data_IF_317657549530
#
_entry.id   IF_317657549530
#
_cell.length_a   1.000
_cell.length_b   1.000
_cell.length_c   1.000
_cell.angle_alpha   90.00
_cell.angle_beta   90.00
_cell.angle_gamma   90.00
#
_symmetry.space_group_name_H-M   'P 1'
#
loop_
_entity.id
_entity.type
_entity.pdbx_description
1 polymer ?
#
# COMPACT_ATOMS: atom_id res chain seq x y z
N UNK A 1 1.13 -21.42 15.88
CA UNK A 1 1.36 -20.50 14.51
C UNK A 1 0.05 -19.71 14.71
N UNK A 2 0.92 -18.69 15.55
CA UNK A 2 -0.59 -17.49 15.80
C UNK A 2 -0.51 -17.00 14.23
N UNK A 3 -1.36 -17.06 13.12
CA UNK A 3 -1.97 -15.96 12.57
C UNK A 3 -2.35 -14.94 12.54
N UNK A 4 -1.61 -13.54 12.95
CA UNK A 4 -2.87 -12.22 12.95
C UNK A 4 -3.32 -12.49 11.99
N UNK A 5 -5.27 -12.80 12.01
CA UNK A 5 -5.59 -12.32 10.99
C UNK A 5 -5.95 -10.99 11.09
N UNK A 6 -5.67 -10.22 10.36
CA UNK A 6 -6.54 -8.89 10.00
C UNK A 6 -7.64 -9.36 9.60
N UNK A 7 -8.97 -9.14 11.09
CA UNK A 7 -10.13 -9.50 10.58
C UNK A 7 -10.40 -8.46 9.27
N UNK A 8 -10.37 -9.01 8.45
CA UNK A 8 -11.11 -8.94 7.45
C UNK A 8 -12.68 -8.66 7.20
N UNK A 9 -12.83 -7.49 8.09
CA UNK A 9 -14.61 -6.95 8.52
C UNK A 9 -14.71 -7.42 6.30
N UNK A 10 -15.73 -7.79 6.22
CA UNK A 10 -16.06 -8.34 4.82
C UNK A 10 -17.02 -6.95 4.42
N UNK A 11 -16.76 -5.80 4.88
CA UNK A 11 -17.58 -4.33 4.59
C UNK A 11 -16.15 -3.38 4.59
N UNK A 12 -14.57 -3.87 4.40
CA UNK A 12 -13.84 -2.89 3.93
C UNK A 12 -13.46 -3.40 2.26
N UNK A 13 -13.64 -3.37 1.39
CA UNK A 13 -13.32 -3.74 0.13
C UNK A 13 -13.87 -2.34 -0.81
N UNK A 14 -13.21 -2.38 -1.53
CA UNK A 14 -13.49 -1.44 -2.93
C UNK A 14 -14.24 -2.25 -3.56
N UNK A 15 -15.16 -1.82 -4.42
CA UNK A 15 -16.66 -2.38 -5.39
C UNK A 15 -15.83 -2.13 -6.61
N UNK A 16 -15.06 -1.26 -7.09
CA UNK A 16 -14.20 -1.15 -8.13
C UNK A 16 -12.84 -1.37 -8.21
N UNK A 17 -12.77 -2.09 -9.31
CA UNK A 17 -11.24 -2.26 -9.75
C UNK A 17 -10.21 -0.96 -9.98
N UNK A 18 -10.77 -0.19 -10.80
CA UNK A 18 -9.46 1.27 -10.47
C UNK A 18 -9.80 2.20 -8.93
N UNK A 19 -10.44 1.63 -8.33
CA UNK A 19 -10.34 2.55 -6.85
C UNK A 19 -8.76 3.19 -6.88
N UNK A 20 -7.95 1.84 -6.68
CA UNK A 20 -6.65 2.17 -6.22
C UNK A 20 -6.31 3.26 -7.15
N UNK A 21 -6.26 3.45 -8.79
CA UNK A 21 -5.64 4.02 -9.57
C UNK A 21 -5.87 5.50 -9.22
N UNK A 22 -7.50 5.66 -9.19
CA UNK A 22 -8.04 6.79 -8.95
C UNK A 22 -7.43 7.76 -7.56
N UNK A 23 -7.84 7.26 -6.44
CA UNK A 23 -7.00 7.63 -5.36
C UNK A 23 -5.73 7.90 -5.05
N UNK A 24 -4.95 7.08 -5.78
CA UNK A 24 -3.16 7.44 -6.39
C UNK A 24 -3.18 8.56 -6.66
N UNK A 25 -4.19 8.80 -7.48
CA UNK A 25 -3.81 9.72 -8.37
C UNK A 25 -4.11 11.27 -7.52
N UNK A 26 -5.48 11.25 -7.43
CA UNK A 26 -5.82 12.31 -6.72
C UNK A 26 -6.68 11.87 -5.63
N UNK A 27 -6.24 11.88 -4.02
CA UNK A 27 -6.50 11.69 -2.64
C UNK A 27 -8.39 12.54 -2.34
N UNK A 28 -7.85 13.67 -3.08
CA UNK A 28 -9.32 14.50 -2.95
C UNK A 28 -10.56 14.28 -3.43
N UNK A 29 -10.66 13.18 -4.43
CA UNK A 29 -11.56 12.70 -5.14
C UNK A 29 -12.48 11.75 -4.22
N UNK A 30 -11.89 11.50 -3.38
CA UNK A 30 -12.51 10.46 -2.12
C UNK A 30 -13.89 11.36 -1.21
N UNK A 31 -13.45 12.78 -1.21
CA UNK A 31 -14.52 13.65 -0.99
C UNK A 31 -15.71 14.20 -1.98
N UNK A 32 -14.88 14.67 -3.11
CA UNK A 32 -15.40 15.18 -3.91
C UNK A 32 -16.32 14.39 -5.12
N UNK A 33 -15.97 13.29 -4.85
CA UNK A 33 -16.92 12.25 -6.35
C UNK A 33 -18.16 10.94 -5.12
N UNK A 34 -19.44 11.72 -4.95
CA UNK A 34 -19.99 10.58 -4.58
C UNK A 34 -20.00 8.92 -5.12
N UNK A 35 -20.01 8.68 -5.99
CA UNK A 35 -19.33 7.51 -6.16
C UNK A 35 -18.15 6.69 -5.83
N UNK A 36 -17.00 7.21 -5.63
CA UNK A 36 -15.79 7.16 -4.96
C UNK A 36 -16.43 7.04 -3.87
N UNK A 37 -16.36 7.82 -2.90
CA UNK A 37 -16.77 7.85 -1.62
C UNK A 37 -17.52 6.80 -1.04
N UNK A 38 -18.28 5.84 -1.83
CA UNK A 38 -19.47 4.73 -1.42
C UNK A 38 -18.62 3.44 -2.17
N UNK A 39 -18.27 3.41 -3.67
CA UNK A 39 -17.40 2.23 -3.96
C UNK A 39 -15.90 1.79 -3.73
N UNK A 40 -15.28 2.79 -2.92
CA UNK A 40 -13.92 2.80 -2.75
C UNK A 40 -13.11 3.29 -1.27
N UNK A 41 -13.96 2.54 -0.50
CA UNK A 41 -14.08 2.74 0.87
C UNK A 41 -12.64 2.49 1.24
N UNK A 42 -12.16 1.11 1.16
CA UNK A 42 -10.77 0.66 1.24
C UNK A 42 -9.86 1.58 0.86
N UNK A 43 -9.57 2.39 -0.77
CA UNK A 43 -8.40 2.95 -1.06
C UNK A 43 -8.68 4.65 -0.63
N UNK A 44 -9.78 4.87 -0.15
CA UNK A 44 -9.98 6.20 0.49
C UNK A 44 -9.64 6.42 1.82
N UNK A 45 -9.04 5.14 2.31
CA UNK A 45 -8.80 4.75 3.84
C UNK A 45 -9.98 4.79 5.17
N UNK A 46 -11.25 5.16 4.20
CA UNK A 46 -12.07 4.87 5.65
C UNK A 46 -12.60 3.68 6.64
N UNK A 47 -11.27 2.26 5.67
CA UNK A 47 -11.48 1.77 7.03
C UNK A 47 -10.81 1.80 7.94
N UNK A 48 -11.16 1.82 9.04
CA UNK A 48 -10.84 2.10 10.34
C UNK A 48 -9.29 1.00 10.77
N UNK A 49 -9.24 0.07 10.27
CA UNK A 49 -8.53 -1.06 10.69
C UNK A 49 -6.93 -1.42 9.98
N UNK A 50 -6.77 -0.29 8.72
CA UNK A 50 -5.62 0.25 8.12
C UNK A 50 -4.40 0.33 8.72
N UNK A 51 -3.16 -0.12 9.62
CA UNK A 51 -2.46 0.65 10.04
C UNK A 51 -2.00 1.88 9.31
N UNK A 52 -1.78 3.11 10.37
CA UNK A 52 -1.64 4.78 9.95
C UNK A 52 -0.29 4.95 8.49
N UNK A 53 0.94 3.54 8.73
CA UNK A 53 1.70 3.57 7.83
C UNK A 53 1.14 3.20 6.49
N UNK A 54 0.28 2.62 6.49
CA UNK A 54 -0.57 2.12 5.16
C UNK A 54 -1.44 2.82 4.47
N UNK A 55 -1.75 4.03 5.11
CA UNK A 55 -2.81 4.83 4.63
C UNK A 55 -2.90 6.07 3.88
N UNK A 56 -2.95 5.31 3.01
CA UNK A 56 -2.47 6.04 0.96
C UNK A 56 -3.07 7.58 1.43
N UNK A 57 -4.28 7.95 1.63
CA UNK A 57 -4.76 9.32 1.76
C UNK A 57 -3.85 9.98 2.61
N UNK A 58 -3.30 9.60 3.28
CA UNK A 58 -1.99 10.38 3.64
C UNK A 58 -0.98 10.50 3.36
N UNK A 59 -0.77 10.28 1.60
CA UNK A 59 0.11 10.27 1.25
C UNK A 59 0.58 12.09 1.14
N UNK A 60 1.75 12.52 1.07
CA UNK A 60 2.59 13.88 0.54
C UNK A 60 2.33 13.94 -0.74
N UNK A 61 2.08 15.03 -1.29
CA UNK A 61 2.18 15.68 -2.40
C UNK A 61 3.00 14.93 -3.50
N UNK A 62 4.03 15.24 -3.11
CA UNK A 62 5.47 14.90 -3.78
C UNK A 62 5.53 13.63 -3.99
N UNK A 63 4.82 12.54 -3.34
CA UNK A 63 4.72 11.19 -3.25
C UNK A 63 3.88 10.36 -3.59
N UNK A 64 2.61 11.48 -4.51
CA UNK A 64 1.57 10.53 -4.75
C UNK A 64 1.49 9.68 -5.88
N UNK A 65 2.52 9.67 -7.13
CA UNK A 65 3.09 9.18 -7.70
C UNK A 65 3.65 7.98 -7.84
N UNK A 66 4.29 7.41 -6.48
CA UNK A 66 4.50 6.08 -5.80
C UNK A 66 3.66 5.87 -5.20
N UNK A 67 2.20 5.96 -4.67
CA UNK A 67 1.01 5.77 -3.63
C UNK A 67 1.23 4.47 -3.86
N UNK A 68 1.20 4.03 -5.14
CA UNK A 68 1.03 2.76 -5.76
C UNK A 68 1.74 1.65 -4.75
N UNK A 69 3.06 2.15 -4.40
CA UNK A 69 3.85 1.33 -3.94
C UNK A 69 3.98 1.11 -2.55
N UNK A 70 2.67 1.75 -1.65
CA UNK A 70 2.54 1.48 -0.09
C UNK A 70 1.52 0.23 -0.33
N UNK A 71 2.12 -0.81 0.83
CA UNK A 71 1.66 -1.71 1.27
C UNK A 71 2.78 -2.77 1.49
N UNK A 72 2.37 -4.30 1.80
CA UNK A 72 3.17 -5.69 1.73
C UNK A 72 3.07 -6.19 0.34
N UNK A 73 4.19 -6.70 0.11
CA UNK A 73 4.16 -7.49 -1.83
C UNK A 73 4.56 -8.16 -1.21
N UNK A 74 4.12 -10.08 -1.39
CA UNK A 74 4.99 -11.22 -1.04
C UNK A 74 4.80 -11.72 -2.54
N UNK A 75 6.20 -12.83 -2.26
CA UNK A 75 6.46 -13.72 -3.45
C UNK A 75 6.90 -14.39 -2.58
N UNK A 76 6.88 -16.05 -3.01
CA UNK A 76 7.12 -17.36 -2.22
C UNK A 76 8.22 -17.73 -3.09
N UNK A 77 8.07 -17.92 -4.68
CA UNK A 77 9.32 -18.52 -5.73
C UNK A 77 9.46 -17.48 -6.49
N UNK A 78 8.83 -16.20 -7.10
CA UNK A 78 8.85 -15.11 -7.84
C UNK A 78 10.56 -14.52 -8.27
N UNK A 79 11.13 -14.56 -6.86
CA UNK A 79 13.05 -14.21 -7.08
C UNK A 79 13.82 -15.29 -7.64
N UNK A 80 14.44 -15.14 -8.98
CA UNK A 80 15.50 -15.92 -9.41
C UNK A 80 16.69 -14.98 -9.26
N UNK A 81 18.04 -15.70 -8.64
CA UNK A 81 19.42 -15.22 -8.50
C UNK A 81 19.75 -16.19 -9.62
N UNK A 82 20.36 -15.20 -10.27
CA UNK A 82 21.61 -15.70 -11.34
C UNK A 82 23.05 -14.85 -11.31
N UNK A 83 24.23 -15.27 -11.14
CA UNK A 83 24.71 -14.80 -11.14
C UNK A 83 26.47 -15.52 -11.22
N UNK A 84 27.37 -15.10 -11.95
CA UNK A 84 28.53 -15.74 -12.90
C UNK A 84 29.23 -16.92 -11.59
N UNK A 85 29.05 -16.29 -10.21
CA UNK A 85 30.19 -17.58 -9.42
C UNK A 85 29.09 -17.75 -8.51
N UNK A 86 28.09 -17.91 -8.82
CA UNK A 86 27.02 -18.30 -7.50
C UNK A 86 25.72 -19.27 -7.67
N UNK A 87 25.90 -20.40 -7.47
CA UNK A 87 24.77 -21.50 -8.48
C UNK A 87 23.43 -20.70 -8.38
N UNK A 88 22.91 -20.90 -9.47
CA UNK A 88 20.81 -20.41 -9.42
C UNK A 88 20.47 -21.17 -8.73
N UNK A 89 19.19 -20.17 -7.74
CA UNK A 89 18.34 -20.54 -6.97
C UNK A 89 17.41 -19.17 -7.01
N UNK A 90 16.24 -20.25 -6.73
CA UNK A 90 14.67 -18.89 -6.31
C UNK A 90 14.68 -18.71 -4.71
N UNK A 91 13.98 -17.47 -4.53
CA UNK A 91 14.17 -17.17 -3.17
C UNK A 91 12.57 -16.95 -2.91
N UNK A 92 11.93 -16.69 -1.83
CA UNK A 92 10.72 -15.50 -1.41
C UNK A 92 11.29 -14.34 -1.04
N UNK A 93 10.65 -13.48 -1.27
CA UNK A 93 11.24 -12.07 -0.73
C UNK A 93 9.08 -11.93 0.11
N UNK A 94 9.69 -10.62 0.85
CA UNK A 94 8.46 -9.63 1.03
C UNK A 94 9.21 -8.41 1.33
N UNK A 95 8.64 -7.04 0.63
CA UNK A 95 8.88 -5.90 0.48
C UNK A 95 7.70 -4.93 1.57
N UNK A 96 7.72 -4.09 2.35
CA UNK A 96 6.84 -3.31 3.18
C UNK A 96 7.57 -2.13 2.45
N UNK A 97 6.87 -1.25 1.90
CA UNK A 97 6.48 0.23 1.49
C UNK A 97 5.84 0.80 2.80
N UNK A 98 5.96 2.27 3.44
CA UNK A 98 5.25 2.37 4.32
C UNK A 98 5.37 3.68 4.55
N UNK A 99 4.45 5.00 4.97
CA UNK A 99 4.69 6.41 5.27
C UNK A 99 5.84 6.43 6.32
N UNK A 100 6.44 7.28 6.19
CA UNK A 100 7.50 7.81 7.14
C UNK A 100 6.63 8.70 8.70
N UNK A 101 7.04 8.71 10.04
CA UNK A 101 6.48 9.47 10.63
C UNK A 101 6.82 10.67 10.55
N UNK A 102 5.91 11.85 10.61
CA UNK A 102 5.93 13.46 10.25
C UNK A 102 6.81 14.05 11.35
N UNK A 103 7.23 13.37 12.55
CA UNK A 103 8.15 13.91 13.48
C UNK A 103 9.86 13.78 12.94
N UNK A 104 10.24 13.31 11.99
CA UNK A 104 11.44 13.65 11.05
C UNK A 104 11.18 14.90 10.42
N UNK A 105 12.41 15.69 11.10
CA UNK A 105 12.43 17.59 9.88
C UNK A 105 12.98 16.65 8.51
N UNK A 106 13.20 15.71 7.92
CA UNK A 106 13.25 15.66 6.90
C UNK A 106 12.42 15.30 5.42
N UNK A 107 12.68 15.60 4.35
CA UNK A 107 11.90 15.34 3.20
C UNK A 107 11.24 14.36 3.43
N UNK A 108 9.95 14.41 2.79
CA UNK A 108 8.93 13.17 3.24
C UNK A 108 9.21 11.79 2.00
N UNK A 109 9.20 10.97 2.74
CA UNK A 109 9.78 9.45 2.28
C UNK A 109 9.32 8.54 2.68
N UNK A 110 9.70 7.34 1.62
CA UNK A 110 8.58 5.81 2.19
C UNK A 110 9.92 5.11 2.98
N UNK A 111 9.27 4.36 3.65
CA UNK A 111 10.29 3.63 4.68
C UNK A 111 10.32 2.27 3.72
N UNK A 112 11.40 2.10 3.53
CA UNK A 112 11.40 0.25 2.55
C UNK A 112 12.09 -0.66 3.44
N UNK A 113 11.23 -1.99 3.68
CA UNK A 113 12.17 -3.04 4.50
C UNK A 113 11.21 -4.31 3.80
#
# INVERSE_FOLDING_TARGET
MIFAAIETSEDCKDFDFNCNDWVAQDATICDKTPYIKQSCRKSCGYCKFLPRKFDISRVPSNLQHLAFLIGIWRSEHGGKAFFPTIPKFTYGEQLEFALSDKHMGAIPALNYT
#
